data_IF_712946736792
#
_entry.id   IF_712946736792
#
_cell.length_a   1.000
_cell.length_b   1.000
_cell.length_c   1.000
_cell.angle_alpha   90.00
_cell.angle_beta   90.00
_cell.angle_gamma   90.00
#
_symmetry.space_group_name_H-M   'P 1'
#
loop_
_entity.id
_entity.type
_entity.pdbx_description
1 polymer ?
#
# COMPACT_ATOMS: atom_id res chain seq x y z
N UNK A 1 2.11 -16.44 7.72
CA UNK A 1 1.27 -15.34 6.38
C UNK A 1 2.68 -15.97 4.84
N UNK A 2 3.78 -15.90 5.42
CA UNK A 2 4.90 -16.46 4.16
C UNK A 2 5.27 -15.22 3.32
N UNK A 3 4.77 -14.20 3.93
CA UNK A 3 5.16 -12.81 3.28
C UNK A 3 6.67 -12.18 4.07
N UNK A 4 7.04 -11.17 3.67
CA UNK A 4 8.27 -11.20 4.19
C UNK A 4 8.01 -9.74 5.22
N UNK A 5 8.47 -9.61 6.62
CA UNK A 5 8.37 -8.57 7.61
C UNK A 5 7.84 -8.81 8.54
N UNK A 6 7.16 -8.42 9.70
CA UNK A 6 7.04 -8.34 10.92
C UNK A 6 5.17 -8.37 11.31
N UNK A 7 5.05 -9.10 12.04
CA UNK A 7 3.55 -8.50 12.42
C UNK A 7 2.97 -7.17 11.79
N UNK A 8 1.70 -7.77 11.31
CA UNK A 8 1.28 -6.29 10.37
C UNK A 8 -0.14 -6.41 11.11
N UNK A 9 -0.78 -4.96 11.51
CA UNK A 9 -2.15 -5.43 11.70
C UNK A 9 -3.17 -4.87 10.43
N UNK A 10 -4.33 -5.42 10.11
CA UNK A 10 -5.01 -5.47 9.36
C UNK A 10 -6.52 -5.54 9.98
N UNK A 11 -7.26 -4.27 10.02
CA UNK A 11 -8.53 -4.09 10.41
C UNK A 11 -9.55 -3.24 9.76
N UNK A 12 -10.68 -2.68 10.35
CA UNK A 12 -11.84 -2.17 9.92
C UNK A 12 -10.95 -0.89 9.40
N UNK A 13 -11.38 -0.21 8.17
CA UNK A 13 -10.82 1.21 7.52
C UNK A 13 -9.84 1.27 6.45
N UNK A 14 -9.36 0.24 7.15
CA UNK A 14 -8.14 0.13 5.62
C UNK A 14 -8.69 -0.47 4.49
N UNK A 15 -7.93 -0.57 3.13
CA UNK A 15 -8.17 -0.89 2.12
C UNK A 15 -7.10 -1.29 1.63
N UNK A 16 -7.46 -3.17 1.56
CA UNK A 16 -6.88 -3.91 1.47
C UNK A 16 -6.35 -4.74 -0.25
N UNK A 17 -5.41 -4.49 -0.97
CA UNK A 17 -5.60 -5.43 -2.40
C UNK A 17 -4.73 -6.58 -2.34
N UNK A 18 -5.54 -7.17 -2.58
CA UNK A 18 -4.56 -8.23 -3.22
C UNK A 18 -4.05 -8.55 -4.75
N UNK A 19 -2.41 -8.26 -5.43
CA UNK A 19 -2.61 -8.35 -6.61
C UNK A 19 -1.34 -9.72 -7.19
N UNK A 20 -2.28 -10.14 -7.61
CA UNK A 20 -1.74 -11.20 -8.56
C UNK A 20 -1.46 -11.46 -9.77
N UNK A 21 -0.04 -11.43 -10.44
CA UNK A 21 0.56 -10.94 -12.07
C UNK A 21 1.82 -12.49 -11.81
N UNK A 22 1.55 -12.60 -13.18
CA UNK A 22 3.05 -13.77 -13.86
C UNK A 22 4.00 -12.74 -13.98
N UNK A 23 5.11 -12.73 -13.20
CA UNK A 23 6.39 -11.44 -13.55
C UNK A 23 7.26 -11.68 -14.50
N UNK A 24 7.27 -12.89 -14.96
CA UNK A 24 7.60 -13.71 -16.41
C UNK A 24 7.27 -12.76 -17.35
N UNK A 25 5.64 -12.41 -17.59
CA UNK A 25 5.43 -11.44 -18.51
C UNK A 25 5.44 -9.93 -18.64
N UNK A 26 6.65 -9.70 -17.45
CA UNK A 26 6.59 -7.93 -17.11
C UNK A 26 8.02 -8.08 -17.28
N UNK A 27 8.66 -9.13 -17.66
CA UNK A 27 10.09 -8.66 -17.31
C UNK A 27 11.26 -9.61 -16.54
N UNK A 28 10.45 -10.66 -15.19
CA UNK A 28 10.81 -10.94 -14.25
C UNK A 28 11.61 -10.13 -13.37
N UNK A 29 11.29 -8.43 -12.89
CA UNK A 29 11.87 -8.07 -12.17
C UNK A 29 11.21 -7.61 -11.04
N UNK A 30 11.52 -8.25 -9.46
CA UNK A 30 10.87 -7.92 -8.30
C UNK A 30 10.95 -6.83 -7.92
N UNK A 31 12.01 -6.25 -7.93
CA UNK A 31 12.24 -4.59 -7.45
C UNK A 31 11.45 -4.02 -8.31
N UNK A 32 11.09 -3.36 -9.73
CA UNK A 32 10.27 -3.31 -10.48
C UNK A 32 8.78 -3.07 -9.95
N UNK A 33 8.59 -4.46 -9.41
CA UNK A 33 7.10 -4.54 -9.13
C UNK A 33 6.97 -4.17 -8.21
N UNK A 34 7.97 -4.00 -6.95
CA UNK A 34 7.56 -3.27 -5.91
C UNK A 34 7.85 -1.67 -5.93
N UNK A 35 8.10 -1.33 -6.77
CA UNK A 35 8.06 0.52 -7.26
C UNK A 35 7.03 0.15 -7.77
N UNK A 36 6.46 -0.93 -8.38
CA UNK A 36 5.05 -0.10 -9.26
C UNK A 36 4.24 -0.20 -8.35
N UNK A 37 3.93 -0.99 -7.46
CA UNK A 37 2.93 -1.13 -6.14
C UNK A 37 2.98 0.25 -5.54
N UNK A 38 4.57 0.88 -5.22
CA UNK A 38 4.19 1.90 -4.34
C UNK A 38 3.96 2.91 -5.18
N UNK A 39 4.47 3.16 -6.71
CA UNK A 39 4.19 3.96 -7.50
C UNK A 39 2.44 4.16 -7.45
N UNK A 40 1.49 3.02 -7.73
CA UNK A 40 0.54 3.18 -7.91
C UNK A 40 -0.57 3.41 -6.62
N UNK A 41 0.17 3.50 -5.89
CA UNK A 41 -0.57 4.10 -4.03
C UNK A 41 0.06 5.51 -4.28
N UNK A 42 0.86 6.07 -4.78
CA UNK A 42 1.46 7.75 -4.61
C UNK A 42 0.37 7.91 -5.66
N UNK A 43 0.16 7.56 -6.52
CA UNK A 43 -0.81 8.30 -7.90
C UNK A 43 -2.16 8.22 -7.49
N UNK A 44 -2.34 7.01 -6.41
CA UNK A 44 -3.97 7.00 -5.91
C UNK A 44 -3.91 8.45 -4.77
N UNK A 45 -3.04 8.54 -4.23
CA UNK A 45 -2.96 9.58 -2.83
C UNK A 45 -3.07 11.08 -3.60
N UNK A 46 -1.96 11.11 -5.01
CA UNK A 46 -1.95 12.29 -5.84
C UNK A 46 -2.92 13.04 -6.04
N UNK A 47 -4.37 12.20 -6.51
CA UNK A 47 -5.39 12.47 -6.56
C UNK A 47 -6.65 12.89 -5.90
N UNK A 48 -6.03 12.63 -4.22
CA UNK A 48 -6.51 12.89 -3.20
C UNK A 48 -6.50 14.29 -2.98
N UNK A 49 -4.67 14.86 -3.24
CA UNK A 49 -4.02 16.03 -2.96
C UNK A 49 -3.18 15.22 -1.87
N UNK A 50 -3.13 14.43 -1.58
CA UNK A 50 -1.74 13.06 -0.50
C UNK A 50 -0.60 13.32 -1.04
N UNK A 51 0.15 14.39 -1.03
CA UNK A 51 1.60 13.32 -1.88
C UNK A 51 2.61 12.83 -0.46
N UNK A 52 2.62 11.43 -1.02
CA UNK A 52 3.16 10.06 -0.44
C UNK A 52 4.19 10.04 -1.27
N UNK A 53 5.09 9.69 -0.69
CA UNK A 53 6.90 9.36 -1.00
C UNK A 53 7.40 7.86 -0.72
N UNK A 54 8.16 7.49 -1.42
CA UNK A 54 8.98 6.41 -1.77
C UNK A 54 10.07 6.86 -0.18
N UNK A 55 10.73 5.60 0.81
CA UNK A 55 12.13 6.04 1.53
C UNK A 55 12.75 4.91 1.18
N UNK A 56 14.02 4.93 0.73
CA UNK A 56 14.91 4.12 0.87
C UNK A 56 15.17 3.51 2.21
N UNK A 57 14.95 1.87 2.24
CA UNK A 57 15.50 1.10 3.56
C UNK A 57 14.76 0.85 4.29
N UNK A 58 12.99 1.68 3.99
CA UNK A 58 11.64 1.44 4.16
C UNK A 58 10.76 1.33 3.23
N UNK A 59 10.17 0.25 3.13
CA UNK A 59 9.08 -0.09 2.30
C UNK A 59 7.83 0.33 2.92
N UNK A 60 7.14 0.53 1.72
CA UNK A 60 5.78 1.10 2.26
C UNK A 60 5.78 2.66 1.59
N UNK A 61 4.73 3.75 1.86
CA UNK A 61 4.16 5.08 1.40
C UNK A 61 4.41 5.59 2.88
N UNK A 62 5.07 6.49 2.50
CA UNK A 62 5.19 7.89 3.46
C UNK A 62 4.99 8.80 3.16
N UNK A 63 4.59 10.00 4.16
CA UNK A 63 3.85 11.53 3.97
C UNK A 63 4.51 11.86 5.21
N UNK A 64 5.43 12.88 4.86
CA UNK A 64 5.61 14.25 5.58
C UNK A 64 4.97 14.89 6.31
N UNK A 65 5.02 14.79 7.32
CA UNK A 65 4.57 15.52 8.60
C UNK A 65 5.27 17.24 9.28
N UNK A 66 5.04 17.54 9.80
CA UNK A 66 5.71 19.16 10.52
C UNK A 66 6.85 18.58 11.43
N UNK A 67 7.76 19.27 11.14
CA UNK A 67 8.75 19.06 12.34
C UNK A 67 9.67 17.83 11.56
N UNK A 68 9.55 17.57 10.38
CA UNK A 68 10.60 16.51 10.00
C UNK A 68 10.12 15.18 10.37
N UNK A 69 8.85 14.87 11.20
CA UNK A 69 8.21 13.55 11.27
C UNK A 69 7.52 13.31 9.99
N UNK A 70 7.73 11.26 9.87
CA UNK A 70 7.22 10.96 8.83
C UNK A 70 5.80 9.71 8.83
N UNK A 71 5.30 10.11 8.80
CA UNK A 71 3.98 8.68 8.88
C UNK A 71 3.47 7.97 7.95
N UNK A 72 3.87 6.75 8.01
CA UNK A 72 3.41 5.50 7.02
C UNK A 72 1.72 5.14 6.85
N UNK A 73 1.48 6.03 5.87
CA UNK A 73 0.25 5.97 4.95
C UNK A 73 -0.10 4.32 4.67
N UNK A 74 0.83 3.84 4.19
CA UNK A 74 0.50 2.53 2.83
C UNK A 74 1.84 1.40 3.67
N UNK A 75 1.28 0.01 3.46
CA UNK A 75 1.82 -0.76 3.61
C UNK A 75 2.03 -1.64 2.43
N UNK A 76 3.44 -2.29 2.05
CA UNK A 76 3.34 -3.30 0.99
C UNK A 76 3.74 -5.04 1.31
N UNK A 77 3.54 -5.63 0.84
CA UNK A 77 3.73 -6.63 1.09
C UNK A 77 3.65 -8.15 -0.05
N UNK A 78 4.59 -8.10 -0.08
CA UNK A 78 4.58 -9.33 -1.54
C UNK A 78 5.12 -10.88 -1.40
N UNK A 79 4.36 -11.70 -1.65
CA UNK A 79 5.14 -12.51 -1.45
C UNK A 79 5.24 -13.30 -3.28
N UNK A 80 6.24 -13.62 -3.87
CA UNK A 80 6.30 -14.61 -4.89
C UNK A 80 6.58 -16.09 -4.84
N UNK A 81 5.58 -16.84 -5.43
CA UNK A 81 6.05 -18.30 -5.84
C UNK A 81 5.70 -18.38 -7.49
N UNK A 82 6.78 -19.48 -7.76
CA UNK A 82 6.73 -19.48 -9.78
C UNK A 82 6.25 -18.21 -10.04
N UNK A 83 6.98 -17.41 -10.05
CA UNK A 83 6.60 -16.03 -10.43
C UNK A 83 5.47 -15.00 -10.63
N UNK A 84 4.61 -15.61 -10.05
CA UNK A 84 3.20 -15.78 -9.24
C UNK A 84 3.48 -14.30 -7.95
N UNK A 85 2.38 -13.30 -7.91
CA UNK A 85 2.78 -12.35 -7.47
C UNK A 85 1.48 -13.01 -6.01
N UNK A 86 1.79 -12.52 -5.21
CA UNK A 86 0.64 -12.85 -3.50
C UNK A 86 0.46 -11.83 -2.84
N UNK A 87 -0.28 -11.62 -1.98
CA UNK A 87 -0.92 -10.20 -1.18
C UNK A 87 -0.61 -8.96 -2.44
N UNK A 88 -0.52 -7.64 -1.44
CA UNK A 88 -0.21 -7.01 -2.13
C UNK A 88 0.26 -6.08 -1.46
N UNK A 89 -0.94 -4.39 -1.34
CA UNK A 89 -0.98 -3.29 -0.68
C UNK A 89 -2.08 -2.66 0.63
N UNK A 90 -1.85 -2.12 1.47
CA UNK A 90 -2.81 -1.89 2.97
C UNK A 90 -2.67 -0.22 2.62
N UNK A 91 -4.05 0.20 2.41
CA UNK A 91 -3.93 1.94 2.38
C UNK A 91 -4.65 2.55 3.67
N UNK A 92 -4.40 3.03 4.21
CA UNK A 92 -5.00 3.55 5.71
C UNK A 92 -6.12 4.62 5.23
N UNK A 93 -7.19 4.52 4.85
CA UNK A 93 -8.82 5.21 4.82
C UNK A 93 -8.90 5.86 6.11
N UNK A 94 -9.54 5.08 6.86
CA UNK A 94 -9.77 5.36 8.50
C UNK A 94 -9.51 4.20 9.65
N UNK A 95 -9.04 3.83 9.86
CA UNK A 95 -8.22 2.47 10.80
C UNK A 95 -8.60 3.48 12.28
N UNK A 96 -8.64 2.47 13.10
CA UNK A 96 -7.71 2.85 14.46
C UNK A 96 -6.52 2.65 14.69
N UNK A 97 -6.30 4.13 14.66
CA UNK A 97 -4.76 3.97 14.52
C UNK A 97 -3.92 3.61 15.91
N UNK A 98 -4.92 3.71 16.73
CA UNK A 98 -4.23 3.50 17.98
C UNK A 98 -4.22 2.01 18.08
N UNK A 99 -4.49 1.10 17.52
CA UNK A 99 -3.91 -0.42 17.75
C UNK A 99 -2.48 -0.37 17.08
N UNK A 100 -2.13 0.78 16.18
CA UNK A 100 -0.45 0.65 15.50
C UNK A 100 0.38 1.00 16.59
N UNK A 101 0.19 1.55 17.97
CA UNK A 101 1.06 1.80 19.08
C UNK A 101 1.47 0.26 19.34
N UNK A 102 0.60 -0.74 19.48
CA UNK A 102 1.21 -2.01 19.86
C UNK A 102 1.95 -2.79 18.60
N UNK A 103 2.54 -2.46 17.41
CA UNK A 103 3.11 -3.00 16.40
C UNK A 103 4.18 -1.79 16.21
N UNK A 104 5.63 -2.55 16.04
CA UNK A 104 6.48 -1.99 14.98
C UNK A 104 6.11 -1.71 13.85
N UNK A 105 5.67 -0.97 13.06
CA UNK A 105 5.74 -0.70 11.40
C UNK A 105 6.76 -0.93 10.77
N UNK A 106 6.83 -2.32 10.29
CA UNK A 106 8.17 -2.91 9.39
C UNK A 106 9.41 -2.88 10.04
N UNK A 107 9.58 -3.06 12.03
CA UNK A 107 10.87 -3.16 12.48
C UNK A 107 11.04 -1.82 12.78
N UNK A 108 10.68 -0.91 12.74
CA UNK A 108 11.12 0.61 12.66
C UNK A 108 10.79 1.24 14.02
N UNK A 109 11.29 1.12 15.03
CA UNK A 109 11.05 1.78 16.04
C UNK A 109 11.35 3.19 16.38
N UNK A 110 11.28 4.36 16.17
CA UNK A 110 12.02 5.91 15.81
C UNK A 110 10.78 6.68 16.14
N UNK A 111 11.08 7.55 17.42
CA UNK A 111 9.54 8.89 17.54
C UNK A 111 9.57 9.62 16.53
N UNK A 112 10.14 9.99 15.03
CA UNK A 112 10.40 10.44 14.30
C UNK A 112 9.31 9.82 12.76
N UNK A 113 8.96 8.46 13.41
CA UNK A 113 8.21 7.42 12.26
C UNK A 113 6.74 7.24 12.82
N UNK A 114 5.97 7.19 12.74
CA UNK A 114 4.20 6.91 13.36
C UNK A 114 3.72 6.74 12.03
N UNK A 115 2.22 6.21 12.15
CA UNK A 115 1.32 5.55 11.16
C UNK A 115 0.14 6.92 10.85
N UNK A 116 -0.62 7.16 9.72
CA UNK A 116 -1.10 7.47 9.70
C UNK A 116 -2.57 7.40 9.12
N UNK A 117 -3.32 8.20 8.38
CA UNK A 117 -4.86 7.54 7.55
C UNK A 117 -5.23 8.99 6.52
N UNK A 118 -6.01 8.69 5.39
CA UNK A 118 -6.96 9.76 5.31
C UNK A 118 -7.15 10.73 6.04
N UNK A 119 -8.04 10.01 6.70
CA UNK A 119 -9.30 10.40 7.65
C UNK A 119 -8.41 11.62 8.54
N UNK A 120 -6.98 10.78 9.35
CA UNK A 120 -6.05 11.82 9.74
C UNK A 120 -5.74 12.76 9.35
N UNK A 121 -5.30 12.73 8.14
CA UNK A 121 -4.83 13.79 7.00
C UNK A 121 -5.91 14.69 7.16
N UNK A 122 -7.40 14.88 7.33
CA UNK A 122 -8.41 15.46 6.77
C UNK A 122 -9.37 15.15 5.81
N UNK A 123 -8.86 13.47 4.79
CA UNK A 123 -9.38 13.66 3.62
C UNK A 123 -10.30 12.62 4.20
N UNK A 124 -11.96 13.02 3.39
CA UNK A 124 -13.19 12.07 4.04
C UNK A 124 -13.67 11.01 2.23
N UNK A 125 -13.31 10.12 2.28
CA UNK A 125 -13.27 9.49 0.88
C UNK A 125 -14.51 8.27 1.13
N UNK A 126 -15.13 8.01 0.58
CA UNK A 126 -15.86 6.64 0.91
C UNK A 126 -15.26 5.37 0.33
N UNK A 127 -15.10 4.17 0.64
CA UNK A 127 -15.00 2.95 0.17
C UNK A 127 -14.80 2.97 -1.29
N UNK A 128 -15.80 3.51 -1.67
CA UNK A 128 -16.11 3.12 -3.21
C UNK A 128 -15.59 4.05 -4.29
N UNK A 129 -15.02 5.41 -3.90
CA UNK A 129 -14.64 6.43 -4.28
C UNK A 129 -12.96 6.24 -4.32
N UNK A 130 -12.66 5.93 -3.19
CA UNK A 130 -11.20 4.73 -3.37
C UNK A 130 -11.18 4.05 -3.96
N UNK A 131 -11.57 3.23 -3.97
CA UNK A 131 -11.75 1.86 -4.82
C UNK A 131 -11.65 1.99 -6.37
N UNK A 132 -12.50 3.13 -6.63
CA UNK A 132 -12.59 4.10 -7.63
C UNK A 132 -11.14 4.97 -8.45
N UNK A 133 -10.63 5.80 -7.78
CA UNK A 133 -9.13 6.12 -7.63
C UNK A 133 -7.59 4.94 -7.98
N UNK A 134 -8.26 3.77 -7.06
CA UNK A 134 -7.26 2.67 -7.06
C UNK A 134 -7.15 2.09 -8.70
N UNK A 135 -8.36 1.96 -8.75
CA UNK A 135 -8.04 1.45 -10.22
C UNK A 135 -7.96 2.11 -11.54
N UNK A 136 -8.15 3.15 -11.08
CA UNK A 136 -8.08 4.19 -12.24
C UNK A 136 -5.86 4.47 -12.38
N UNK A 137 -5.84 4.39 -11.01
CA UNK A 137 -4.55 4.58 -10.90
C UNK A 137 -3.62 3.30 -11.37
N UNK A 138 -4.28 1.97 -10.67
CA UNK A 138 -3.88 0.86 -11.41
C UNK A 138 -3.85 0.48 -12.76
N UNK A 139 -4.56 1.17 -13.62
CA UNK A 139 -4.90 1.05 -14.85
C UNK A 139 -3.60 1.77 -15.54
N UNK A 140 -3.15 2.89 -14.86
CA UNK A 140 -1.75 3.69 -15.37
C UNK A 140 -0.56 3.16 -14.74
N UNK A 141 -0.53 2.15 -14.11
CA UNK A 141 0.73 1.86 -13.49
C UNK A 141 1.25 0.64 -14.32
N UNK A 142 0.16 -0.38 -14.43
CA UNK A 142 0.27 -1.69 -14.60
C UNK A 142 -0.37 -1.97 -16.13
N UNK A 143 -1.52 -1.17 -16.60
CA UNK A 143 -1.65 -1.73 -18.20
C UNK A 143 -0.86 -1.03 -18.91
N UNK A 144 -0.18 -2.05 -19.64
CA UNK A 144 0.38 -2.51 -20.46
C UNK A 144 -0.15 -3.92 -21.47
N UNK A 145 -0.21 -4.62 -20.94
CA UNK A 145 -0.72 -5.50 -21.76
C UNK A 145 -1.70 -6.76 -20.95
N UNK A 146 -2.96 -6.75 -20.85
CA UNK A 146 -3.65 -7.82 -19.70
C UNK A 146 -3.82 -8.01 -18.63
N UNK A 147 -5.22 -7.24 -18.11
CA UNK A 147 -5.36 -7.42 -16.92
C UNK A 147 -6.07 -8.48 -16.13
N UNK A 148 -5.15 -8.56 -14.79
CA UNK A 148 -5.84 -8.93 -13.58
C UNK A 148 -6.35 -8.13 -13.11
N UNK A 149 -7.81 -8.29 -12.65
CA UNK A 149 -9.13 -7.46 -11.98
C UNK A 149 -8.24 -7.86 -10.54
N UNK A 150 -7.59 -6.69 -9.36
CA UNK A 150 -7.72 -6.59 -8.24
C UNK A 150 -9.08 -7.22 -7.46
N UNK A 151 -8.90 -8.22 -6.94
CA UNK A 151 -9.84 -8.44 -6.38
C UNK A 151 -10.02 -7.45 -4.77
N UNK A 152 -11.22 -6.30 -4.90
CA UNK A 152 -10.99 -5.86 -3.90
C UNK A 152 -12.11 -5.83 -2.71
N UNK A 153 -12.32 -7.21 -2.63
CA UNK A 153 -13.32 -7.95 -1.53
C UNK A 153 -12.65 -8.21 -0.75
N UNK A 154 -11.44 -8.21 -0.73
CA UNK A 154 -10.39 -9.04 0.22
C UNK A 154 -10.77 -10.60 0.69
N UNK A 155 -11.50 -11.12 -0.19
CA UNK A 155 -11.15 -12.75 -0.27
C UNK A 155 -10.30 -13.15 -0.38
N UNK A 156 -9.31 -14.64 0.18
CA UNK A 156 -8.54 -14.78 -0.32
C UNK A 156 -9.08 -16.05 -1.32
N UNK A 157 -8.41 -16.32 -2.77
CA UNK A 157 -8.54 -16.67 -4.01
C UNK A 157 -7.98 -17.90 -3.13
#
# INVERSE_FOLDING_TARGET
>A
SGRGGQFTYHGPGQRVAYVMLDLRRRGGDVRRYVHDLEEWIIRTLARLGVKGERRQGRIGIWVEREGGREDKIGAIGVRISRWVTYHGVALNRDPELEHFSTIVPCGIAAPQFGVTSLAALGIRVSTAELDALLKDAFAEVFETEGIVEADTQGRPA
#
